data_IF_498986321571
#
_entry.id   IF_498986321571
#
_cell.length_a   1.000
_cell.length_b   1.000
_cell.length_c   1.000
_cell.angle_alpha   90.00
_cell.angle_beta   90.00
_cell.angle_gamma   90.00
#
_symmetry.space_group_name_H-M   'P 1'
#
loop_
_entity.id
_entity.type
_entity.pdbx_description
1 polymer ?
#
# COMPACT_ATOMS: atom_id res chain seq x y z
N UNK A 1 6.57 16.28 -25.70
CA UNK A 1 7.23 14.83 -26.59
C UNK A 1 6.97 13.54 -25.91
N UNK A 2 6.52 13.07 -26.51
CA UNK A 2 5.73 11.50 -26.09
C UNK A 2 4.97 11.02 -27.76
N UNK A 3 5.95 10.81 -29.03
CA UNK A 3 5.35 9.88 -30.02
C UNK A 3 5.60 9.04 -30.21
N UNK A 4 5.53 8.49 -29.01
CA UNK A 4 6.39 6.99 -29.48
C UNK A 4 5.26 5.86 -28.24
N UNK A 5 4.43 4.37 -29.19
CA UNK A 5 3.73 3.69 -28.68
C UNK A 5 4.42 3.26 -26.98
N UNK A 6 5.87 2.74 -26.79
CA UNK A 6 6.56 2.79 -25.41
C UNK A 6 5.70 4.27 -24.53
N UNK A 7 5.85 5.26 -25.32
CA UNK A 7 5.39 6.54 -24.50
C UNK A 7 3.63 6.71 -23.17
N UNK A 8 3.12 5.96 -24.97
CA UNK A 8 1.46 6.08 -24.51
C UNK A 8 1.25 5.07 -23.40
N UNK A 9 1.84 3.64 -24.04
CA UNK A 9 1.78 2.35 -22.87
C UNK A 9 1.82 2.74 -21.79
N UNK A 10 3.19 3.33 -21.26
CA UNK A 10 3.66 3.61 -20.20
C UNK A 10 2.75 4.65 -19.50
N UNK A 11 2.43 5.61 -19.91
CA UNK A 11 1.37 6.37 -19.65
C UNK A 11 -0.09 6.08 -19.28
N UNK A 12 -0.53 5.20 -20.12
CA UNK A 12 -2.13 4.78 -19.84
C UNK A 12 -1.36 3.31 -18.08
N UNK A 13 -0.27 2.95 -18.59
CA UNK A 13 -0.66 1.98 -17.69
C UNK A 13 -0.17 3.07 -15.97
N UNK A 14 0.92 3.91 -16.13
CA UNK A 14 0.88 5.16 -14.67
C UNK A 14 -0.71 5.30 -14.05
N UNK A 15 -1.32 6.25 -15.27
CA UNK A 15 -2.77 6.07 -14.95
C UNK A 15 -3.72 5.36 -14.49
N UNK A 16 -3.82 4.12 -14.95
CA UNK A 16 -4.58 3.14 -14.51
C UNK A 16 -4.48 2.68 -13.02
N UNK A 17 -2.86 3.04 -12.36
CA UNK A 17 -2.28 2.36 -11.33
C UNK A 17 -2.49 3.43 -10.02
N UNK A 18 -3.00 5.09 -10.50
CA UNK A 18 -2.78 6.02 -10.17
C UNK A 18 -4.45 6.15 -9.72
N UNK A 19 -5.40 5.91 -10.60
CA UNK A 19 -6.48 6.06 -10.40
C UNK A 19 -7.21 5.02 -9.74
N UNK A 20 -6.68 3.49 -9.83
CA UNK A 20 -6.57 2.15 -8.42
C UNK A 20 -6.62 2.92 -6.84
N UNK A 21 -5.51 3.46 -6.87
CA UNK A 21 -4.94 3.86 -5.52
C UNK A 21 -5.90 5.27 -5.01
N UNK A 22 -6.27 5.52 -6.29
CA UNK A 22 -7.10 7.05 -5.55
C UNK A 22 -8.24 6.73 -5.00
N UNK A 23 -9.13 5.36 -5.98
CA UNK A 23 -10.25 4.80 -5.24
C UNK A 23 -10.27 4.29 -4.20
N UNK A 24 -9.17 3.45 -3.88
CA UNK A 24 -8.97 2.56 -2.77
C UNK A 24 -8.65 3.31 -1.50
N UNK A 25 -8.34 4.72 -1.79
CA UNK A 25 -8.35 5.52 -0.39
C UNK A 25 -9.32 6.28 -0.49
N UNK A 26 -10.51 6.74 -1.73
CA UNK A 26 -11.27 7.59 -1.14
C UNK A 26 -12.62 7.19 -1.43
N UNK A 27 -12.55 6.04 -2.03
CA UNK A 27 -14.17 4.82 -2.17
C UNK A 27 -14.64 4.90 -1.25
N UNK A 28 -15.59 4.06 -0.93
CA UNK A 28 -16.15 4.04 0.32
C UNK A 28 -15.70 2.41 0.58
N UNK A 29 -15.96 1.47 1.91
CA UNK A 29 -15.02 0.14 1.88
C UNK A 29 -15.83 -0.81 1.03
N UNK A 30 -16.93 -0.24 0.71
CA UNK A 30 -17.83 -1.29 -0.44
C UNK A 30 -17.02 -1.41 -1.83
N UNK A 31 -16.92 0.00 -1.89
CA UNK A 31 -15.78 0.12 -3.35
C UNK A 31 -14.82 -0.32 -2.98
N UNK A 32 -14.11 -0.08 -2.02
CA UNK A 32 -12.49 -0.76 -1.73
C UNK A 32 -12.72 -2.20 -1.86
N UNK A 33 -13.50 -2.63 -1.71
CA UNK A 33 -13.82 -4.00 -1.61
C UNK A 33 -14.08 -4.25 -2.70
N UNK A 34 -14.83 -3.68 -3.18
CA UNK A 34 -15.24 -4.39 -4.97
C UNK A 34 -13.80 -4.39 -5.64
N UNK A 35 -13.66 -3.28 -5.51
CA UNK A 35 -12.08 -3.04 -6.39
C UNK A 35 -11.03 -4.04 -6.01
N UNK A 36 -10.88 -4.50 -4.46
CA UNK A 36 -9.24 -5.54 -4.58
C UNK A 36 -10.32 -7.51 -4.75
N UNK A 37 -11.50 -6.64 -5.24
CA UNK A 37 -12.05 -8.17 -5.46
C UNK A 37 -11.62 -8.33 -6.96
N UNK A 38 -12.09 -7.04 -8.12
CA UNK A 38 -11.59 -7.22 -9.35
C UNK A 38 -10.28 -6.79 -9.82
N UNK A 39 -9.99 -6.38 -9.49
CA UNK A 39 -8.49 -5.24 -9.63
C UNK A 39 -7.34 -6.31 -9.19
N UNK A 40 -7.37 -6.18 -7.98
CA UNK A 40 -6.17 -7.05 -7.02
C UNK A 40 -5.38 -8.43 -7.84
N UNK A 41 -6.00 -9.07 -8.38
CA UNK A 41 -5.84 -10.62 -8.75
C UNK A 41 -5.00 -9.74 -9.93
N UNK A 42 -5.76 -9.18 -10.66
CA UNK A 42 -4.61 -8.44 -12.41
C UNK A 42 -3.39 -7.85 -12.16
N UNK A 43 -3.46 -7.08 -10.90
CA UNK A 43 -2.52 -6.74 -10.37
C UNK A 43 -1.23 -7.34 -9.98
N UNK A 44 -1.61 -8.31 -9.24
CA UNK A 44 -0.67 -9.66 -8.29
C UNK A 44 -0.43 -10.52 -9.74
N UNK A 45 -1.06 -10.84 -10.50
CA UNK A 45 -1.07 -11.29 -11.83
C UNK A 45 -0.08 -10.91 -12.64
N UNK A 46 0.20 -9.39 -13.03
CA UNK A 46 0.32 -8.38 -13.53
C UNK A 46 2.42 -9.02 -12.96
N UNK A 47 2.51 -8.52 -11.18
CA UNK A 47 3.78 -8.30 -10.84
C UNK A 47 4.18 -9.77 -11.08
N UNK A 48 3.46 -10.93 -10.18
CA UNK A 48 4.25 -12.08 -10.87
C UNK A 48 4.80 -12.51 -12.30
N UNK A 49 4.44 -12.00 -13.36
CA UNK A 49 4.76 -12.61 -14.29
C UNK A 49 6.40 -11.59 -14.76
N UNK A 50 5.97 -10.04 -14.28
CA UNK A 50 7.27 -9.16 -14.21
C UNK A 50 8.47 -10.30 -13.23
N UNK A 51 8.10 -10.93 -11.75
CA UNK A 51 8.85 -11.27 -11.08
C UNK A 51 9.57 -12.72 -11.87
N UNK A 52 8.91 -13.91 -12.51
CA UNK A 52 9.06 -14.73 -13.50
C UNK A 52 9.90 -14.44 -14.39
N UNK A 53 9.90 -13.44 -15.07
CA UNK A 53 10.76 -13.24 -15.82
C UNK A 53 12.08 -12.67 -15.43
N UNK A 54 11.78 -12.40 -14.30
CA UNK A 54 13.07 -11.76 -13.14
C UNK A 54 13.99 -12.88 -12.65
N UNK A 55 13.40 -14.18 -12.38
CA UNK A 55 13.37 -15.17 -11.46
C UNK A 55 14.83 -15.75 -11.57
N UNK A 56 15.12 -15.20 -10.16
CA UNK A 56 17.09 -15.68 -10.27
C UNK A 56 17.22 -16.87 -10.46
N UNK A 57 18.47 -17.20 -10.55
CA UNK A 57 18.99 -18.70 -10.99
C UNK A 57 19.82 -19.57 -9.61
N UNK A 58 20.31 -20.61 -9.72
CA UNK A 58 20.51 -20.86 -8.83
C UNK A 58 21.85 -20.33 -7.74
N UNK A 59 22.10 -19.70 -8.38
CA UNK A 59 23.35 -18.58 -7.95
C UNK A 59 22.77 -17.06 -7.45
N UNK A 60 21.85 -16.92 -7.49
CA UNK A 60 20.98 -15.79 -6.98
C UNK A 60 20.98 -14.95 -7.87
N UNK A 61 21.56 -15.12 -9.21
CA UNK A 61 21.48 -13.86 -10.31
C UNK A 61 20.52 -13.64 -11.36
N UNK A 62 19.60 -12.87 -11.43
CA UNK A 62 18.90 -12.73 -12.37
C UNK A 62 19.16 -12.59 -14.08
N UNK A 63 19.42 -12.98 -14.75
CA UNK A 63 19.79 -13.11 -16.35
C UNK A 63 19.04 -12.19 -16.78
N UNK A 64 18.08 -11.66 -16.36
CA UNK A 64 17.33 -10.38 -16.94
C UNK A 64 17.86 -9.10 -16.87
N UNK A 65 18.31 -9.22 -16.19
CA UNK A 65 19.33 -8.04 -15.17
C UNK A 65 19.96 -7.57 -15.83
N UNK A 66 21.37 -8.34 -16.42
CA UNK A 66 22.45 -8.58 -17.29
C UNK A 66 22.34 -7.59 -18.49
N UNK A 67 22.80 -6.17 -17.97
CA UNK A 67 22.89 -5.53 -18.85
C UNK A 67 23.88 -5.42 -20.05
N UNK A 68 25.33 -6.38 -20.17
CA UNK A 68 26.45 -6.63 -21.25
C UNK A 68 26.50 -8.11 -21.00
N UNK A 69 26.78 -8.49 -21.83
CA UNK A 69 27.25 -9.79 -22.59
C UNK A 69 28.24 -10.40 -21.09
N UNK A 70 29.66 -9.33 -20.57
CA UNK A 70 30.00 -9.51 -20.00
C UNK A 70 30.33 -8.64 -18.06
N UNK A 71 29.18 -7.79 -18.05
CA UNK A 71 29.02 -7.38 -16.33
C UNK A 71 28.15 -8.64 -15.56
N UNK A 72 28.36 -8.83 -14.62
CA UNK A 72 27.93 -9.12 -13.71
C UNK A 72 26.53 -8.87 -13.34
N UNK A 73 25.42 -9.54 -12.85
CA UNK A 73 24.24 -8.97 -12.94
C UNK A 73 23.97 -8.84 -11.40
N UNK A 74 23.37 -7.96 -11.10
CA UNK A 74 23.27 -7.13 -9.84
C UNK A 74 22.51 -8.33 -8.46
N UNK A 75 22.98 -8.09 -7.58
CA UNK A 75 22.23 -9.26 -6.48
C UNK A 75 22.18 -7.83 -5.44
N UNK A 76 21.11 -7.72 -5.00
CA UNK A 76 20.15 -8.54 -5.55
C UNK A 76 19.14 -8.17 -6.99
N UNK A 77 18.55 -9.23 -7.30
CA UNK A 77 17.88 -8.84 -8.74
C UNK A 77 17.04 -7.37 -8.30
N UNK A 78 17.01 -6.23 -9.19
CA UNK A 78 16.34 -5.13 -8.71
C UNK A 78 14.79 -5.16 -8.68
N UNK A 79 13.92 -6.25 -9.92
CA UNK A 79 12.92 -6.47 -9.94
C UNK A 79 12.09 -7.34 -8.04
N UNK A 80 12.46 -7.91 -7.70
CA UNK A 80 12.42 -8.52 -6.57
C UNK A 80 12.89 -7.83 -5.46
N UNK A 81 14.17 -6.55 -5.18
CA UNK A 81 14.32 -5.99 -4.19
C UNK A 81 13.10 -4.69 -4.40
N UNK A 82 13.03 -4.62 -5.46
CA UNK A 82 11.92 -3.62 -5.63
C UNK A 82 10.42 -4.00 -4.94
N UNK A 83 10.22 -5.20 -5.49
CA UNK A 83 8.83 -5.57 -4.98
C UNK A 83 9.15 -5.93 -3.42
N UNK A 84 9.63 -6.36 -2.99
CA UNK A 84 9.87 -6.60 -2.13
C UNK A 84 9.67 -5.27 -0.87
N UNK A 85 10.34 -4.17 -1.26
CA UNK A 85 10.80 -3.08 -0.24
C UNK A 85 9.11 -2.63 -0.37
N UNK A 86 8.38 -2.28 -1.66
CA UNK A 86 7.35 -1.75 -1.80
C UNK A 86 6.25 -2.77 -1.41
N UNK A 87 6.34 -3.92 -1.59
CA UNK A 87 4.71 -4.67 -0.79
C UNK A 87 4.88 -5.03 0.44
N UNK A 88 6.29 -5.56 1.05
CA UNK A 88 5.98 -5.59 2.33
C UNK A 88 6.99 -4.90 3.07
N UNK A 89 7.27 -4.38 3.13
CA UNK A 89 8.32 -3.34 4.26
C UNK A 89 7.93 -1.48 4.37
N UNK A 90 6.75 -1.60 3.26
CA UNK A 90 6.23 -0.34 3.26
C UNK A 90 4.72 -0.53 4.07
N UNK A 91 4.06 -1.58 4.64
CA UNK A 91 2.90 -1.84 5.17
C UNK A 91 3.28 -1.72 6.56
N UNK A 92 4.57 -2.24 7.06
CA UNK A 92 4.71 -2.44 9.06
C UNK A 92 4.34 -0.57 9.45
N UNK A 93 4.74 0.14 8.52
CA UNK A 93 4.26 1.72 9.14
C UNK A 93 2.89 2.07 9.34
N UNK A 94 2.01 1.55 8.47
CA UNK A 94 0.27 1.78 8.85
C UNK A 94 -0.68 0.70 9.41
N UNK A 95 -0.34 0.22 10.36
CA UNK A 95 -1.21 -0.72 11.32
C UNK A 95 -1.43 -0.64 12.64
N UNK A 96 -0.80 0.22 12.94
CA UNK A 96 -0.55 0.74 14.50
C UNK A 96 -1.88 2.11 15.08
N UNK A 97 -2.66 2.40 14.08
CA UNK A 97 -3.62 3.58 14.25
C UNK A 97 -4.75 3.72 14.23
N UNK A 98 -4.75 2.20 14.50
CA UNK A 98 -6.67 1.77 14.32
C UNK A 98 -7.23 1.00 15.91
N UNK A 99 -6.29 0.46 16.23
CA UNK A 99 -6.90 -0.09 17.72
C UNK A 99 -7.14 0.63 18.72
N UNK A 100 -6.42 1.51 19.24
CA UNK A 100 -6.19 2.21 20.77
C UNK A 100 -7.25 3.10 20.40
N UNK A 101 -7.76 3.85 19.29
CA UNK A 101 -8.80 5.21 19.88
C UNK A 101 -10.16 5.05 20.52
N UNK A 102 -10.58 3.59 20.41
CA UNK A 102 -12.03 3.75 20.95
C UNK A 102 -12.52 4.06 22.39
N UNK A 103 -11.17 3.25 23.34
CA UNK A 103 -11.53 3.60 24.57
C UNK A 103 -11.83 4.61 25.77
N UNK A 104 -11.02 5.52 24.84
CA UNK A 104 -10.73 6.68 25.98
C UNK A 104 -11.60 8.12 26.12
N UNK A 105 -12.76 7.42 25.08
CA UNK A 105 -13.73 8.28 25.17
C UNK A 105 -15.16 8.29 26.25
N UNK A 106 -15.06 7.36 26.11
CA UNK A 106 -16.22 6.57 27.50
C UNK A 106 -15.93 7.03 28.61
N UNK A 107 -14.59 6.80 29.31
CA UNK A 107 -14.63 7.03 30.50
C UNK A 107 -14.57 8.81 30.80
N UNK A 108 -14.91 9.51 30.18
CA UNK A 108 -14.76 11.10 29.95
C UNK A 108 -16.10 11.29 30.51
N UNK A 109 -17.26 11.00 29.89
CA UNK A 109 -18.60 10.91 30.08
C UNK A 109 -19.35 11.00 31.15
N UNK A 110 -18.67 10.13 32.53
CA UNK A 110 -19.04 9.35 33.34
C UNK A 110 -18.34 10.54 34.51
N UNK A 111 -17.35 10.81 34.40
CA UNK A 111 -16.58 11.78 35.32
C UNK A 111 -17.39 13.38 35.42
N UNK A 112 -18.18 13.70 34.11
CA UNK A 112 -18.78 14.86 33.85
C UNK A 112 -19.85 15.64 35.24
N UNK A 113 -20.49 14.45 35.28
CA UNK A 113 -22.01 13.96 35.96
C UNK A 113 -21.83 14.01 37.20
N UNK A 114 -20.82 14.14 37.97
CA UNK A 114 -20.63 13.94 39.74
C UNK A 114 -20.63 15.32 39.73
N UNK A 115 -19.28 16.66 39.40
CA UNK A 115 -19.56 17.76 39.76
C UNK A 115 -19.97 18.76 39.97
N UNK A 116 -20.69 18.70 39.24
CA UNK A 116 -22.45 19.49 38.98
C UNK A 116 -23.17 19.59 40.13
N UNK A 117 -23.04 18.21 40.88
CA UNK A 117 -24.12 18.25 41.91
C UNK A 117 -23.53 19.12 43.38
N UNK A 118 -22.19 19.25 43.51
CA UNK A 118 -22.03 19.70 44.37
C UNK A 118 -21.87 21.14 44.77
N UNK A 119 -21.91 22.30 43.44
CA UNK A 119 -22.28 23.72 43.05
C UNK A 119 -23.36 23.98 43.44
N UNK A 120 -24.41 23.34 43.61
CA UNK A 120 -25.73 23.54 43.75
C UNK A 120 -26.06 23.46 44.71
N UNK A 121 -25.90 23.59 45.95
CA UNK A 121 -25.67 23.34 47.53
C UNK A 121 -25.33 24.16 48.35
N UNK A 122 -24.26 25.30 48.02
CA UNK A 122 -24.11 26.18 48.38
C UNK A 122 -24.27 27.51 48.13
N UNK A 123 -25.18 27.78 47.46
CA UNK A 123 -26.07 28.78 47.06
C UNK A 123 -27.45 29.12 47.06
N UNK A 124 -27.80 28.49 48.37
CA UNK A 124 -29.07 28.66 48.96
C UNK A 124 -28.89 28.95 50.51
#
# INVERSE_FOLDING_TARGET
MSGSIFGHMAASLRDYLEELGDHARTGSDLDAARLARTELPRVVAALRAVLDEHRPGRDGRCPTCRTRLFTRAPSPCRAYLTAHLSVLVTEDGAQEDTAEGHRVADRRRVSGRLVDRHRARLAG
#
